data_IF_304806719531
#
_entry.id   IF_304806719531
#
_cell.length_a   1.000
_cell.length_b   1.000
_cell.length_c   1.000
_cell.angle_alpha   90.00
_cell.angle_beta   90.00
_cell.angle_gamma   90.00
#
_symmetry.space_group_name_H-M   'P 1'
#
loop_
_entity.id
_entity.type
_entity.pdbx_description
1 polymer ?
#
# COMPACT_ATOMS: atom_id res chain seq x y z
N UNK A 1 -5.58 21.02 -47.13
CA UNK A 1 -5.68 19.61 -45.96
C UNK A 1 -5.81 20.59 -44.57
N UNK A 2 -6.58 20.89 -43.88
CA UNK A 2 -6.14 21.43 -42.44
C UNK A 2 -5.87 20.81 -41.14
N UNK A 3 -4.59 20.87 -41.34
CA UNK A 3 -4.73 19.67 -39.80
C UNK A 3 -5.51 19.80 -38.45
N UNK A 4 -6.43 19.49 -38.11
CA UNK A 4 -7.50 19.41 -36.95
C UNK A 4 -6.74 18.67 -36.07
N UNK A 5 -5.66 19.88 -35.38
CA UNK A 5 -5.38 19.57 -33.91
C UNK A 5 -6.42 18.88 -33.13
N UNK A 6 -6.17 18.00 -32.62
CA UNK A 6 -7.11 17.37 -31.38
C UNK A 6 -7.45 18.58 -30.11
N UNK A 7 -8.26 18.98 -29.93
CA UNK A 7 -9.18 19.59 -28.96
C UNK A 7 -8.24 18.58 -27.41
N UNK A 8 -7.84 18.94 -26.61
CA UNK A 8 -7.41 18.08 -26.34
C UNK A 8 -8.14 17.91 -24.82
N UNK A 9 -9.25 16.85 -24.80
CA UNK A 9 -10.36 16.95 -23.73
C UNK A 9 -9.89 17.67 -22.41
N UNK A 10 -10.49 18.51 -21.75
CA UNK A 10 -10.05 18.97 -20.81
C UNK A 10 -10.05 18.12 -19.04
N UNK A 11 -10.74 16.91 -19.50
CA UNK A 11 -10.67 15.45 -18.68
C UNK A 11 -9.39 15.20 -18.96
N UNK A 12 -8.87 15.00 -19.85
CA UNK A 12 -7.37 14.20 -20.47
C UNK A 12 -5.86 15.18 -19.65
N UNK A 13 -6.33 16.17 -19.51
CA UNK A 13 -5.15 17.25 -19.41
C UNK A 13 -5.32 17.00 -17.79
N UNK A 14 -6.23 17.24 -17.30
CA UNK A 14 -6.17 17.30 -15.70
C UNK A 14 -5.69 15.86 -15.46
N UNK A 15 -5.83 14.96 -16.14
CA UNK A 15 -5.55 13.69 -15.12
C UNK A 15 -3.86 13.48 -15.54
N UNK A 16 -3.21 13.79 -16.96
CA UNK A 16 -2.15 14.23 -17.31
C UNK A 16 -1.42 14.94 -16.56
N UNK A 17 -1.61 16.24 -15.89
CA UNK A 17 -1.19 16.92 -14.74
C UNK A 17 -0.70 16.18 -13.51
N UNK A 18 -2.04 15.70 -12.97
CA UNK A 18 -2.02 14.86 -12.09
C UNK A 18 -1.20 13.83 -11.62
N UNK A 19 -0.93 13.26 -12.80
CA UNK A 19 0.38 11.63 -12.62
C UNK A 19 1.51 12.40 -12.70
N UNK A 20 1.34 13.64 -13.40
CA UNK A 20 2.94 14.04 -13.83
C UNK A 20 3.52 14.55 -12.09
N UNK A 21 2.06 15.62 -11.47
CA UNK A 21 2.23 15.99 -10.09
C UNK A 21 2.51 14.46 -8.85
N UNK A 22 2.39 13.33 -9.11
CA UNK A 22 2.32 12.56 -8.62
C UNK A 22 0.79 12.55 -8.12
N UNK A 23 -0.59 13.17 -7.77
CA UNK A 23 -1.28 13.05 -7.10
C UNK A 23 -2.11 11.88 -7.98
N UNK A 24 -2.82 11.35 -7.13
CA UNK A 24 -3.70 10.13 -7.09
C UNK A 24 -4.37 10.31 -7.67
N UNK A 25 -5.17 9.46 -9.16
CA UNK A 25 -6.07 9.88 -9.98
C UNK A 25 -6.45 8.30 -10.51
N UNK A 26 -8.13 8.23 -10.26
CA UNK A 26 -8.32 6.71 -11.01
C UNK A 26 -9.24 7.14 -12.75
N UNK A 27 -8.67 6.47 -13.68
CA UNK A 27 -9.76 6.67 -14.62
C UNK A 27 -10.02 5.68 -14.72
N UNK A 28 -11.92 6.30 -14.77
CA UNK A 28 -12.90 4.84 -15.58
C UNK A 28 -13.40 5.39 -16.38
N UNK A 29 -13.13 4.13 -17.27
CA UNK A 29 -13.54 4.31 -18.87
C UNK A 29 -14.61 2.99 -19.14
N UNK A 30 -15.68 3.09 -19.92
CA UNK A 30 -16.78 1.93 -20.08
C UNK A 30 -16.26 1.13 -21.61
N UNK A 31 -16.22 0.30 -21.16
CA UNK A 31 -15.28 -1.05 -22.05
C UNK A 31 -16.50 -1.48 -22.94
N UNK A 32 -17.25 -1.85 -22.21
CA UNK A 32 -18.69 -2.48 -22.71
C UNK A 32 -20.25 -2.28 -22.09
N UNK A 33 -21.26 -2.40 -22.88
CA UNK A 33 -22.57 -2.52 -22.33
C UNK A 33 -23.35 -1.09 -23.18
N UNK A 34 -24.50 -1.09 -22.30
CA UNK A 34 -25.49 0.07 -22.91
C UNK A 34 -25.15 1.45 -22.49
N UNK A 35 -24.33 1.78 -21.76
CA UNK A 35 -23.44 2.81 -21.37
C UNK A 35 -22.39 3.67 -22.83
N UNK A 36 -22.20 4.71 -23.09
CA UNK A 36 -21.51 5.01 -24.24
C UNK A 36 -20.16 4.45 -24.07
N UNK A 37 -19.98 3.86 -24.97
CA UNK A 37 -18.36 3.37 -25.37
C UNK A 37 -17.07 4.92 -24.99
N UNK A 38 -16.16 4.20 -24.69
CA UNK A 38 -15.46 5.70 -24.28
C UNK A 38 -15.55 6.60 -23.09
N UNK A 39 -16.69 6.47 -22.60
CA UNK A 39 -17.31 7.45 -21.54
C UNK A 39 -16.56 6.94 -20.39
N UNK A 40 -15.79 8.22 -20.00
CA UNK A 40 -14.69 8.20 -19.13
C UNK A 40 -14.92 9.33 -17.90
N UNK A 41 -14.66 8.90 -16.56
CA UNK A 41 -14.93 9.28 -15.10
C UNK A 41 -13.40 9.76 -14.54
N UNK A 42 -13.25 10.72 -14.22
CA UNK A 42 -11.68 10.56 -13.27
C UNK A 42 -11.86 10.59 -12.25
N UNK A 43 -11.30 10.32 -11.48
CA UNK A 43 -11.80 10.20 -10.02
C UNK A 43 -10.85 10.30 -8.72
N UNK A 44 -10.53 11.65 -8.32
CA UNK A 44 -9.35 11.97 -6.99
C UNK A 44 -10.12 11.69 -5.62
N UNK A 45 -9.56 11.56 -4.80
CA UNK A 45 -9.84 11.53 -3.94
C UNK A 45 -10.72 12.43 -3.30
N UNK A 46 -10.76 13.72 -3.60
CA UNK A 46 -11.77 14.71 -3.35
C UNK A 46 -12.69 15.49 -4.28
N UNK A 47 -12.57 14.82 -5.45
CA UNK A 47 -13.33 15.32 -6.54
C UNK A 47 -13.81 14.75 -7.68
N UNK A 48 -14.07 14.75 -8.64
CA UNK A 48 -14.28 14.17 -9.68
C UNK A 48 -14.52 14.96 -11.21
N UNK A 49 -14.72 14.31 -12.09
CA UNK A 49 -14.51 15.11 -13.68
C UNK A 49 -14.68 13.77 -14.59
N UNK A 50 -15.96 14.60 -15.47
CA UNK A 50 -16.21 13.28 -16.59
C UNK A 50 -17.89 12.81 -16.32
N UNK A 51 -18.38 12.14 -16.40
CA UNK A 51 -19.13 11.00 -16.19
C UNK A 51 -19.37 10.15 -16.93
N UNK A 52 -19.85 8.57 -17.05
CA UNK A 52 -20.19 7.72 -17.39
C UNK A 52 -21.73 7.64 -17.87
N UNK A 53 -22.52 8.38 -18.34
CA UNK A 53 -23.85 8.52 -18.78
C UNK A 53 -24.77 8.77 -18.02
N UNK A 54 -24.96 7.94 -16.69
CA UNK A 54 -25.46 8.03 -15.75
C UNK A 54 -25.20 7.99 -14.36
N UNK A 55 -26.18 9.10 -13.74
CA UNK A 55 -25.91 9.44 -12.09
C UNK A 55 -25.56 8.40 -11.61
N UNK A 56 -25.86 7.30 -11.32
CA UNK A 56 -26.23 6.10 -10.64
C UNK A 56 -25.14 4.95 -10.52
N UNK A 57 -24.78 5.20 -12.37
CA UNK A 57 -23.16 4.42 -12.25
C UNK A 57 -22.01 5.31 -11.98
N UNK A 58 -21.67 6.79 -12.35
CA UNK A 58 -21.30 7.53 -11.70
C UNK A 58 -20.56 7.71 -10.31
N UNK A 59 -21.70 7.61 -9.69
CA UNK A 59 -21.60 7.55 -8.45
C UNK A 59 -21.31 5.64 -7.89
N UNK A 60 -21.75 5.03 -7.84
CA UNK A 60 -20.93 3.62 -7.96
C UNK A 60 -20.09 3.29 -8.37
N UNK A 61 -19.31 4.01 -9.84
CA UNK A 61 -17.92 3.65 -10.04
C UNK A 61 -16.94 4.60 -9.32
N UNK A 62 -17.81 5.85 -8.73
CA UNK A 62 -16.80 6.29 -8.06
C UNK A 62 -16.04 6.07 -6.43
N UNK A 63 -17.51 5.43 -5.74
CA UNK A 63 -16.92 4.82 -4.56
C UNK A 63 -15.95 3.69 -4.90
N UNK A 64 -16.04 3.13 -6.04
CA UNK A 64 -15.28 1.62 -6.19
C UNK A 64 -13.82 2.43 -6.66
N UNK A 65 -13.66 2.95 -7.49
CA UNK A 65 -12.76 3.82 -7.95
C UNK A 65 -12.16 4.55 -7.11
N UNK A 66 -12.21 5.27 -5.52
CA UNK A 66 -11.61 5.78 -4.68
C UNK A 66 -11.23 4.47 -3.83
N UNK A 67 -12.00 3.54 -3.49
CA UNK A 67 -11.23 1.99 -2.78
C UNK A 67 -9.73 1.51 -3.89
N UNK A 68 -10.25 1.54 -5.32
CA UNK A 68 -9.55 1.13 -6.09
C UNK A 68 -8.16 2.23 -5.89
N UNK A 69 -8.36 3.30 -5.92
CA UNK A 69 -6.63 4.10 -6.05
C UNK A 69 -5.94 3.96 -4.70
N UNK A 70 -6.85 3.60 -2.83
CA UNK A 70 -6.63 3.85 -1.89
C UNK A 70 -5.64 2.58 -2.19
N UNK A 71 -6.07 1.88 -2.70
CA UNK A 71 -5.54 0.66 -3.12
C UNK A 71 -4.37 0.96 -3.76
N UNK A 72 -3.55 1.48 -4.71
CA UNK A 72 -3.05 1.76 -6.28
C UNK A 72 -3.53 0.66 -7.13
N UNK A 73 -4.70 -0.09 -6.96
CA UNK A 73 -5.37 -1.03 -7.76
C UNK A 73 -5.68 -1.22 -8.84
N UNK A 74 -5.67 -1.63 -10.10
CA UNK A 74 -6.60 -1.21 -11.51
C UNK A 74 -7.25 -2.59 -12.12
N UNK A 75 -8.53 -2.60 -12.42
CA UNK A 75 -8.88 -3.98 -12.81
C UNK A 75 -10.27 -3.66 -13.58
N UNK A 76 -11.06 -4.73 -13.93
CA UNK A 76 -12.27 -4.46 -14.56
C UNK A 76 -13.68 -4.97 -13.48
N UNK A 77 -14.30 -3.73 -13.65
CA UNK A 77 -15.48 -3.97 -12.47
C UNK A 77 -17.18 -4.07 -13.58
N UNK A 78 -17.69 -4.41 -13.14
CA UNK A 78 -19.10 -4.93 -13.61
C UNK A 78 -20.24 -4.26 -12.97
N UNK A 79 -21.34 -3.41 -13.34
CA UNK A 79 -22.45 -2.93 -13.27
C UNK A 79 -23.37 -3.25 -13.53
N UNK A 80 -24.70 -2.86 -13.14
CA UNK A 80 -26.04 -2.55 -13.97
C UNK A 80 -26.03 -1.24 -14.69
N UNK A 81 -26.90 -1.09 -15.83
CA UNK A 81 -26.88 0.55 -16.14
C UNK A 81 -26.87 1.92 -15.10
N UNK A 82 -27.49 1.71 -14.13
CA UNK A 82 -27.80 2.60 -12.94
C UNK A 82 -26.82 2.23 -12.02
N UNK A 83 -25.64 1.53 -11.96
CA UNK A 83 -24.30 1.58 -10.81
C UNK A 83 -24.97 0.12 -9.96
N UNK A 84 -26.07 -0.62 -10.33
CA UNK A 84 -26.45 -2.23 -9.33
C UNK A 84 -25.10 -3.11 -9.54
N UNK A 85 -24.51 -3.02 -8.48
CA UNK A 85 -23.22 -4.00 -8.13
C UNK A 85 -23.71 -5.70 -8.45
N UNK A 86 -24.76 -5.82 -8.58
CA UNK A 86 -25.29 -7.61 -9.35
C UNK A 86 -25.04 -7.67 -10.17
N UNK A 87 -25.32 -6.77 -10.83
CA UNK A 87 -25.30 -6.83 -12.59
C UNK A 87 -24.07 -6.69 -13.42
N UNK A 88 -24.44 -7.18 -14.47
CA UNK A 88 -22.96 -7.08 -15.47
C UNK A 88 -23.26 -6.78 -16.84
N UNK A 89 -24.14 -6.11 -17.16
CA UNK A 89 -24.48 -5.19 -18.30
C UNK A 89 -23.32 -4.10 -18.40
N UNK A 90 -23.06 -3.85 -17.81
CA UNK A 90 -22.12 -2.58 -18.50
C UNK A 90 -20.57 -2.80 -17.62
N UNK A 91 -19.72 -2.46 -18.42
CA UNK A 91 -18.12 -2.99 -17.96
C UNK A 91 -17.32 -1.79 -17.85
N UNK A 92 -16.82 -1.67 -16.84
CA UNK A 92 -16.07 -0.44 -16.54
C UNK A 92 -14.73 -0.86 -16.44
N UNK A 93 -13.29 -0.48 -16.93
CA UNK A 93 -12.01 -0.31 -16.32
C UNK A 93 -11.80 0.80 -15.54
N UNK A 94 -11.24 -0.05 -14.66
CA UNK A 94 -10.74 1.17 -13.67
C UNK A 94 -9.17 1.54 -13.43
N UNK A 95 -8.63 2.44 -14.13
CA UNK A 95 -6.98 2.46 -14.37
C UNK A 95 -6.53 3.75 -13.10
N UNK A 96 -5.82 2.79 -11.91
CA UNK A 96 -5.27 3.72 -10.77
C UNK A 96 -4.20 4.17 -10.91
N UNK A 97 -3.32 5.52 -11.21
CA UNK A 97 -2.62 5.98 -11.22
C UNK A 97 -2.15 6.66 -9.74
N UNK A 98 -1.19 6.09 -8.99
CA UNK A 98 -0.96 6.61 -7.71
C UNK A 98 0.57 6.85 -7.42
N UNK A 99 1.20 7.57 -6.53
CA UNK A 99 2.50 7.25 -6.54
C UNK A 99 3.12 5.99 -6.04
N UNK A 100 4.27 5.60 -5.95
CA UNK A 100 5.11 4.01 -5.70
C UNK A 100 4.38 4.63 -3.58
N UNK A 101 4.12 3.10 -3.37
CA UNK A 101 3.36 3.06 -1.74
C UNK A 101 4.92 2.99 -0.89
N UNK A 102 4.44 3.58 0.46
CA UNK A 102 5.76 3.80 0.89
C UNK A 102 5.95 2.42 1.82
N UNK A 103 7.63 1.96 2.22
CA UNK A 103 8.05 1.52 2.93
C UNK A 103 8.98 1.87 4.00
N UNK A 104 8.74 2.07 5.45
CA UNK A 104 9.85 2.64 6.24
C UNK A 104 10.26 1.65 6.91
N UNK A 105 11.45 1.24 7.11
CA UNK A 105 12.13 0.36 7.72
C UNK A 105 12.89 0.97 8.49
N UNK A 106 12.88 1.12 9.68
CA UNK A 106 13.18 1.12 11.45
C UNK A 106 14.56 0.18 11.81
N UNK A 107 15.56 0.72 12.09
CA UNK A 107 16.75 0.17 12.21
C UNK A 107 18.06 -0.58 11.06
N UNK A 108 18.47 0.26 11.34
CA UNK A 108 19.70 -0.14 9.89
C UNK A 108 20.68 -0.93 9.87
N UNK A 109 20.65 -2.21 10.62
CA UNK A 109 21.15 -3.63 10.52
C UNK A 109 21.17 -4.05 8.88
N UNK A 110 21.81 -5.21 9.38
CA UNK A 110 21.64 -6.73 8.46
C UNK A 110 20.74 -6.68 7.38
N UNK A 111 19.78 -6.81 8.27
CA UNK A 111 18.28 -7.61 7.83
C UNK A 111 17.74 -6.60 7.23
N UNK A 112 17.77 -4.53 7.48
CA UNK A 112 17.38 -3.86 6.91
C UNK A 112 17.65 -3.53 5.53
N UNK A 113 19.31 -3.97 5.53
CA UNK A 113 19.45 -3.89 3.76
C UNK A 113 18.90 -5.14 3.02
N UNK A 114 18.79 -6.17 3.53
CA UNK A 114 17.76 -6.91 2.65
C UNK A 114 16.68 -6.65 2.71
N UNK A 115 15.56 -6.36 3.19
CA UNK A 115 14.10 -5.80 3.73
C UNK A 115 14.31 -4.96 2.77
N UNK A 116 14.95 -3.64 2.79
CA UNK A 116 14.65 -2.59 1.49
C UNK A 116 14.82 -2.96 0.22
N UNK A 117 16.24 -3.97 -0.57
CA UNK A 117 15.95 -4.51 -1.49
C UNK A 117 14.45 -5.40 -2.04
N UNK A 118 13.73 -5.96 -1.33
CA UNK A 118 13.03 -6.81 -1.69
C UNK A 118 11.90 -5.76 -1.61
N UNK A 119 11.98 -4.73 -1.01
CA UNK A 119 10.76 -3.30 -0.78
C UNK A 119 10.89 -2.61 -2.11
N UNK A 120 11.87 -2.34 -2.66
CA UNK A 120 12.60 -1.84 -3.85
C UNK A 120 11.98 -2.09 -5.48
N UNK A 121 12.24 -4.05 -5.00
CA UNK A 121 11.59 -4.73 -5.60
C UNK A 121 10.28 -4.74 -6.17
N UNK A 122 9.88 -5.02 -5.32
CA UNK A 122 8.25 -4.85 -5.11
C UNK A 122 8.05 -3.25 -5.39
N UNK A 123 8.65 -2.22 -5.94
CA UNK A 123 7.91 -1.03 -6.32
C UNK A 123 7.20 0.01 -4.96
N UNK A 124 7.82 -0.59 -3.61
CA UNK A 124 8.01 0.74 -2.92
C UNK A 124 9.25 1.77 -2.69
N UNK A 125 9.03 2.89 -2.14
CA UNK A 125 9.53 4.00 -2.30
C UNK A 125 10.07 3.51 -0.56
N UNK A 126 11.34 3.38 -0.71
CA UNK A 126 11.70 2.68 0.54
C UNK A 126 12.94 4.05 1.63
N UNK A 127 12.14 3.49 2.56
CA UNK A 127 12.76 4.76 3.93
C UNK A 127 13.52 4.14 4.79
N UNK A 128 14.99 4.04 4.94
CA UNK A 128 15.39 3.56 6.07
C UNK A 128 15.88 4.47 7.06
N UNK A 129 15.67 4.40 8.49
CA UNK A 129 15.75 5.42 9.42
C UNK A 129 16.69 4.59 10.82
N UNK A 130 17.53 5.48 11.05
CA UNK A 130 18.16 4.65 12.59
C UNK A 130 18.73 5.90 13.29
N UNK A 131 18.23 6.10 14.38
CA UNK A 131 18.99 6.92 15.57
C UNK A 131 20.67 6.81 15.41
N UNK A 132 20.98 5.97 14.96
CA UNK A 132 22.71 5.91 14.87
C UNK A 132 22.88 6.24 13.62
N UNK A 133 24.10 7.31 13.60
CA UNK A 133 24.35 7.55 12.39
C UNK A 133 25.90 6.63 11.78
N UNK A 134 26.25 5.97 12.27
CA UNK A 134 27.23 4.64 12.41
C UNK A 134 26.73 4.06 11.33
N UNK A 135 25.09 3.66 11.84
CA UNK A 135 24.53 2.03 10.62
C UNK A 135 23.68 2.89 9.31
N UNK A 136 23.29 4.55 9.89
CA UNK A 136 22.51 5.19 8.68
C UNK A 136 23.51 5.36 7.90
N UNK A 137 24.02 4.33 7.05
CA UNK A 137 25.09 4.83 6.26
C UNK A 137 24.62 4.54 4.36
N UNK A 138 24.13 5.66 3.54
CA UNK A 138 24.06 5.06 2.57
C UNK A 138 24.29 3.93 1.65
N UNK A 139 25.90 3.34 1.72
CA UNK A 139 26.79 2.61 0.88
C UNK A 139 25.80 1.12 1.56
N UNK A 140 25.34 1.13 2.26
CA UNK A 140 24.66 0.04 3.00
C UNK A 140 23.64 -0.63 2.10
N UNK A 141 22.89 0.46 1.62
CA UNK A 141 21.66 -0.24 1.09
C UNK A 141 21.31 0.19 -0.80
N UNK A 142 20.61 -0.57 -0.87
CA UNK A 142 20.27 0.16 -2.51
C UNK A 142 20.24 1.28 -3.05
N UNK A 143 20.77 1.86 -4.11
CA UNK A 143 20.47 3.16 -4.96
C UNK A 143 19.31 3.34 -5.05
N UNK A 144 18.84 4.67 -4.63
CA UNK A 144 17.23 5.06 -4.86
C UNK A 144 16.67 5.02 -2.95
N UNK A 145 17.32 4.03 -1.98
CA UNK A 145 16.94 3.86 -0.87
C UNK A 145 17.31 5.66 0.06
N UNK A 146 16.68 5.82 0.71
CA UNK A 146 16.39 7.35 1.58
C UNK A 146 17.14 6.31 2.87
N UNK A 147 17.75 7.39 3.38
CA UNK A 147 19.01 6.48 4.06
C UNK A 147 18.57 7.93 5.26
N UNK A 148 17.62 7.61 6.43
CA UNK A 148 17.76 9.11 7.71
C UNK A 148 18.88 8.67 8.95
N UNK A 149 19.43 9.72 9.59
CA UNK A 149 19.88 9.53 10.81
C UNK A 149 19.05 10.26 11.86
N UNK A 150 17.81 9.76 12.42
CA UNK A 150 17.23 10.42 13.17
C UNK A 150 16.50 9.41 14.18
N UNK A 151 16.13 10.21 15.37
CA UNK A 151 15.16 8.91 16.08
C UNK A 151 14.10 8.75 15.46
N UNK A 152 13.68 7.53 15.47
CA UNK A 152 12.28 6.53 14.01
C UNK A 152 11.13 7.61 14.77
N UNK A 153 11.11 7.41 16.20
CA UNK A 153 9.34 7.92 16.29
C UNK A 153 9.28 9.45 16.17
N UNK A 154 10.81 10.09 15.86
CA UNK A 154 10.54 11.81 15.68
C UNK A 154 10.10 11.56 13.95
N UNK A 155 10.78 10.71 13.51
CA UNK A 155 10.52 10.70 11.32
C UNK A 155 9.50 10.18 11.43
N UNK A 156 9.17 9.15 11.91
CA UNK A 156 7.34 8.94 11.86
C UNK A 156 6.62 10.06 11.73
N UNK A 157 6.60 11.01 13.18
CA UNK A 157 5.87 11.88 13.79
C UNK A 157 5.86 12.83 12.52
N UNK A 158 6.95 13.09 11.79
CA UNK A 158 7.00 14.28 10.93
C UNK A 158 6.68 13.71 9.37
N UNK A 159 6.67 12.26 9.34
CA UNK A 159 6.64 11.98 7.71
C UNK A 159 4.35 11.40 7.98
N UNK A 160 4.27 11.54 6.52
CA UNK A 160 2.78 11.24 6.14
C UNK A 160 3.19 9.38 5.75
N UNK A 161 1.89 9.13 6.31
CA UNK A 161 1.03 7.75 6.14
C UNK A 161 0.19 7.54 5.52
N UNK A 162 0.01 6.70 4.91
CA UNK A 162 -1.24 5.86 4.13
C UNK A 162 -1.84 4.56 4.08
N UNK A 163 -2.97 4.16 3.83
CA UNK A 163 -3.44 2.90 3.60
C UNK A 163 -2.30 2.29 3.29
N UNK A 164 -1.64 2.31 2.42
CA UNK A 164 -0.49 1.70 1.35
C UNK A 164 0.80 1.64 2.19
N UNK A 165 0.89 2.08 3.31
CA UNK A 165 2.53 2.65 3.77
C UNK A 165 2.69 1.33 4.64
N UNK A 166 4.07 0.38 4.74
CA UNK A 166 4.48 -0.72 5.06
C UNK A 166 5.41 0.33 6.43
N UNK A 167 5.36 -0.15 7.50
CA UNK A 167 6.39 -0.06 8.26
C UNK A 167 7.20 -1.45 9.18
N UNK A 168 8.22 -1.82 8.76
CA UNK A 168 8.83 -2.25 9.29
C UNK A 168 10.12 -2.19 10.45
N UNK A 169 9.71 -2.75 11.82
CA UNK A 169 10.65 -2.36 13.04
C UNK A 169 11.49 -3.53 13.34
N UNK A 170 12.93 -3.42 12.42
CA UNK A 170 14.05 -4.46 12.52
C UNK A 170 15.01 -3.54 13.78
N UNK A 171 14.92 -3.09 15.10
CA UNK A 171 15.31 -2.59 15.78
C UNK A 171 14.63 -3.90 16.81
N UNK A 172 15.66 -3.99 18.39
CA UNK A 172 15.09 -4.83 19.40
C UNK A 172 15.75 -4.05 20.61
N UNK A 173 15.91 -3.10 20.81
CA UNK A 173 15.83 -2.23 21.90
C UNK A 173 14.38 -0.86 21.96
N UNK A 174 14.19 -1.37 23.15
CA UNK A 174 12.80 -0.82 23.91
C UNK A 174 12.95 0.56 24.20
N UNK A 175 13.78 1.44 23.82
CA UNK A 175 14.16 2.64 24.15
C UNK A 175 13.45 3.50 22.62
N UNK A 176 13.65 2.35 21.58
CA UNK A 176 13.28 3.07 20.57
C UNK A 176 11.93 2.20 19.95
N UNK A 177 11.75 0.80 19.83
CA UNK A 177 10.58 0.40 19.40
C UNK A 177 9.38 0.73 20.44
N UNK A 178 9.07 1.40 21.72
CA UNK A 178 8.06 1.51 22.12
C UNK A 178 7.41 3.15 21.71
N UNK A 179 8.60 3.87 21.71
CA UNK A 179 7.99 5.29 21.84
C UNK A 179 7.56 4.92 19.71
N UNK A 180 8.53 4.39 18.99
CA UNK A 180 8.08 3.81 17.74
C UNK A 180 6.83 3.34 17.46
N UNK A 181 6.34 2.25 18.14
CA UNK A 181 5.28 1.61 17.65
C UNK A 181 4.17 1.96 18.33
N UNK A 182 4.07 2.74 19.39
CA UNK A 182 3.11 3.78 20.02
C UNK A 182 2.65 4.81 19.01
N UNK A 183 3.72 5.11 18.01
CA UNK A 183 2.88 6.09 17.26
C UNK A 183 2.55 5.38 16.16
N UNK A 184 3.16 4.70 15.18
CA UNK A 184 3.20 3.70 14.30
C UNK A 184 1.23 2.97 14.51
N UNK A 185 1.49 2.58 15.57
CA UNK A 185 0.05 1.75 15.66
C UNK A 185 -1.39 2.64 15.29
N UNK A 186 -0.83 3.94 15.80
CA UNK A 186 -2.11 4.67 15.55
C UNK A 186 -2.00 5.46 14.52
N UNK A 187 -1.77 5.42 13.38
CA UNK A 187 -1.40 5.80 12.20
C UNK A 187 -1.81 4.59 10.98
N UNK A 188 -2.35 5.26 9.70
CA UNK A 188 -2.89 4.63 8.79
C UNK A 188 -1.64 3.90 8.13
N UNK A 189 -1.54 2.34 8.08
CA UNK A 189 -0.53 1.84 7.60
C UNK A 189 -1.33 0.50 6.92
N UNK A 190 -0.76 -0.19 5.92
CA UNK A 190 -0.78 -1.41 5.61
C UNK A 190 -0.62 -2.55 6.30
N UNK A 191 0.68 -2.45 6.64
CA UNK A 191 1.47 -3.27 7.70
C UNK A 191 2.37 -2.65 8.79
N UNK A 192 2.51 -3.08 10.14
CA UNK A 192 3.24 -2.63 10.66
C UNK A 192 3.71 -4.23 11.14
N UNK A 193 5.23 -4.26 11.20
CA UNK A 193 5.66 -5.44 11.46
C UNK A 193 6.99 -5.06 12.47
N UNK A 194 7.19 -5.67 13.28
CA UNK A 194 8.31 -6.04 14.29
C UNK A 194 9.13 -6.90 14.38
N UNK A 195 10.49 -6.98 14.28
CA UNK A 195 11.17 -8.17 14.54
C UNK A 195 11.22 -8.63 16.37
N UNK A 196 11.68 -9.80 16.26
CA UNK A 196 11.97 -10.32 17.42
C UNK A 196 11.62 -11.89 17.74
N UNK A 197 11.87 -12.44 18.71
CA UNK A 197 11.33 -13.69 19.32
C UNK A 197 9.97 -13.64 20.11
N UNK A 198 9.56 -14.82 20.14
CA UNK A 198 7.77 -15.05 20.17
C UNK A 198 7.72 -14.39 22.13
N UNK A 199 8.84 -14.36 22.48
CA UNK A 199 9.27 -13.81 24.27
C UNK A 199 9.78 -12.33 24.33
N UNK A 200 10.21 -11.72 22.94
CA UNK A 200 10.38 -10.47 22.81
C UNK A 200 9.05 -9.23 22.38
N UNK A 201 8.16 -10.13 21.78
CA UNK A 201 6.88 -10.02 21.50
C UNK A 201 5.86 -9.92 22.53
N UNK A 202 5.48 -10.90 23.77
CA UNK A 202 5.56 -10.54 24.50
C UNK A 202 5.68 -9.36 25.49
N UNK A 203 6.72 -9.36 25.86
CA UNK A 203 7.04 -8.42 26.51
C UNK A 203 7.72 -6.77 26.02
N UNK A 204 7.31 -6.75 24.96
CA UNK A 204 6.71 -5.63 23.95
C UNK A 204 5.49 -5.38 24.12
N UNK A 205 4.58 -6.36 23.76
CA UNK A 205 2.82 -6.49 23.94
C UNK A 205 2.63 -5.66 25.46
N UNK A 206 3.34 -5.89 26.73
CA UNK A 206 3.18 -5.56 27.52
C UNK A 206 3.36 -4.14 28.36
N UNK A 207 4.55 -3.96 27.86
CA UNK A 207 5.25 -2.18 27.45
C UNK A 207 4.39 -1.79 26.37
N UNK A 208 3.57 -1.86 25.70
CA UNK A 208 3.11 -1.04 24.78
C UNK A 208 1.74 -0.91 25.33
N UNK A 209 1.08 -2.04 25.99
CA UNK A 209 -0.32 -1.67 26.66
C UNK A 209 0.17 -0.83 27.99
N UNK A 210 0.91 -1.21 28.79
CA UNK A 210 1.69 0.09 29.71
C UNK A 210 1.66 1.55 28.80
N UNK A 211 1.99 1.64 27.79
CA UNK A 211 2.31 3.31 27.14
C UNK A 211 0.56 3.49 26.58
N UNK A 212 -0.68 2.76 27.07
CA UNK A 212 -2.14 3.02 26.67
C UNK A 212 -2.18 2.76 25.36
N UNK A 213 -1.67 1.48 24.84
CA UNK A 213 -2.51 0.97 23.65
C UNK A 213 -3.25 -0.03 24.14
N UNK A 214 -4.68 0.00 23.24
CA UNK A 214 -6.04 -0.57 23.08
C UNK A 214 -5.29 -1.87 22.01
N UNK A 215 -6.30 -3.03 22.61
CA UNK A 215 -5.97 -4.19 22.18
C UNK A 215 -6.23 -3.88 20.56
N UNK A 216 -7.08 -3.14 20.55
CA UNK A 216 -7.39 -2.98 18.63
C UNK A 216 -6.31 -2.19 17.36
N UNK A 217 -5.53 -1.35 18.56
CA UNK A 217 -4.48 -0.89 18.04
C UNK A 217 -3.41 -1.95 18.05
N UNK A 218 -2.97 -3.32 19.26
CA UNK A 218 -2.10 -3.75 19.38
C UNK A 218 -2.56 -4.72 18.38
N UNK A 219 -3.77 -5.30 17.92
CA UNK A 219 -4.21 -6.18 16.83
C UNK A 219 -3.55 -6.09 15.61
N UNK A 220 -2.96 -4.85 15.29
CA UNK A 220 -2.57 -4.13 14.05
C UNK A 220 -1.15 -5.01 14.07
N UNK A 221 -0.47 -5.02 14.84
CA UNK A 221 1.39 -5.15 15.01
C UNK A 221 1.31 -6.61 14.64
N UNK A 222 2.36 -7.07 13.59
CA UNK A 222 2.57 -8.29 13.16
C UNK A 222 3.96 -8.67 13.68
N UNK A 223 3.98 -9.14 15.02
CA UNK A 223 5.27 -9.85 15.65
C UNK A 223 5.28 -10.92 16.32
N UNK A 224 5.90 -12.02 16.01
CA UNK A 224 7.58 -11.67 14.91
C UNK A 224 6.96 -11.35 13.84
N UNK A 225 7.73 -10.93 12.95
CA UNK A 225 7.49 -9.82 11.31
C UNK A 225 7.58 -11.42 10.47
N UNK A 226 6.91 -11.91 9.68
CA UNK A 226 7.28 -12.42 8.51
C UNK A 226 6.07 -13.76 8.69
N UNK A 227 6.25 -14.99 7.60
CA UNK A 227 5.55 -16.09 7.81
C UNK A 227 6.61 -17.33 8.24
N UNK A 228 6.07 -17.86 8.96
CA UNK A 228 6.92 -19.16 8.88
C UNK A 228 7.50 -20.05 7.85
N UNK A 229 8.95 -19.78 7.39
CA UNK A 229 9.43 -20.23 6.17
C UNK A 229 10.53 -20.84 6.47
N UNK A 230 11.05 -20.77 8.18
CA UNK A 230 12.24 -21.25 8.61
C UNK A 230 13.29 -20.22 8.24
N UNK A 231 13.15 -18.99 7.83
CA UNK A 231 14.20 -18.44 7.16
C UNK A 231 15.41 -18.13 8.73
N UNK A 232 16.67 -17.59 7.93
CA UNK A 232 18.18 -18.08 8.99
C UNK A 232 18.71 -16.69 8.41
N UNK A 233 18.74 -16.78 7.20
CA UNK A 233 19.63 -15.11 6.23
C UNK A 233 18.83 -14.29 6.90
N UNK A 234 19.34 -13.10 6.80
CA UNK A 234 18.61 -12.06 6.15
C UNK A 234 17.68 -11.75 5.07
N UNK A 235 18.46 -12.40 3.43
CA UNK A 235 17.48 -12.89 2.68
C UNK A 235 16.31 -13.65 2.80
N UNK A 236 16.46 -14.39 3.18
CA UNK A 236 15.27 -15.46 3.80
C UNK A 236 14.31 -14.60 4.64
N UNK A 237 14.79 -13.85 5.97
CA UNK A 237 13.84 -13.27 7.17
C UNK A 237 13.36 -12.36 5.78
N UNK A 238 13.87 -11.62 4.44
CA UNK A 238 13.63 -10.52 4.02
C UNK A 238 12.54 -11.26 3.13
N UNK A 239 12.41 -12.36 2.40
CA UNK A 239 11.90 -13.27 1.55
C UNK A 239 10.32 -13.10 2.81
N UNK A 240 10.59 -13.70 3.66
CA UNK A 240 9.46 -14.14 4.47
C UNK A 240 8.56 -12.86 5.05
N UNK A 241 8.91 -11.65 5.37
CA UNK A 241 8.39 -10.28 5.79
C UNK A 241 7.87 -9.91 4.69
N UNK A 242 8.40 -9.85 2.75
CA UNK A 242 7.46 -9.61 1.43
C UNK A 242 6.88 -10.43 1.42
N UNK A 243 6.58 -11.83 1.79
CA UNK A 243 5.47 -12.87 1.86
C UNK A 243 4.18 -12.72 2.27
N UNK A 244 4.43 -12.06 3.90
CA UNK A 244 3.46 -12.10 5.02
C UNK A 244 2.50 -10.17 4.41
N UNK A 245 3.92 -9.52 3.69
CA UNK A 245 2.97 -8.15 3.13
C UNK A 245 2.11 -8.46 1.92
N UNK A 246 2.42 -8.92 1.34
CA UNK A 246 1.96 -9.45 -0.31
C UNK A 246 0.57 -10.36 0.37
N UNK A 247 0.61 -11.25 0.96
CA UNK A 247 -0.18 -12.30 1.58
C UNK A 247 -1.40 -11.24 2.00
N UNK A 248 -1.38 -10.42 3.01
CA UNK A 248 -2.31 -9.33 3.80
C UNK A 248 -2.71 -8.34 2.75
N UNK A 249 -1.66 -8.04 1.83
CA UNK A 249 -2.58 -6.40 0.80
C UNK A 249 -3.20 -7.18 -0.39
N UNK A 250 -3.25 -8.79 -0.42
CA UNK A 250 -3.88 -8.96 -1.26
C UNK A 250 -5.19 -10.84 -0.88
N UNK A 251 -5.15 -10.30 0.77
CA UNK A 251 -6.11 -12.14 0.99
C UNK A 251 -5.74 -12.98 0.84
N UNK A 252 -4.15 -13.45 0.75
CA UNK A 252 -3.62 -14.89 -0.13
C UNK A 252 -3.04 -15.44 1.85
N UNK A 253 -3.63 -16.73 1.79
CA UNK A 253 -3.49 -17.55 3.18
C UNK A 253 -2.11 -17.44 3.22
N UNK A 254 -1.00 -17.49 2.34
CA UNK A 254 0.36 -18.43 2.62
C UNK A 254 0.87 -19.62 2.44
N UNK A 255 -0.06 -20.39 2.32
CA UNK A 255 -0.24 -21.42 1.71
C UNK A 255 0.29 -22.19 0.52
N UNK A 256 1.10 -23.01 -0.18
CA UNK A 256 1.40 -23.36 -1.13
C UNK A 256 0.48 -23.89 -1.88
N UNK A 257 0.48 -22.88 -3.45
CA UNK A 257 -1.13 -22.75 -4.56
C UNK A 257 -1.65 -23.98 -4.74
N UNK A 258 -0.60 -25.46 -4.68
CA UNK A 258 -0.80 -26.46 -4.64
C UNK A 258 -1.79 -27.05 -3.85
N UNK A 259 -1.74 -26.48 -2.69
CA UNK A 259 -2.79 -26.91 -1.44
C UNK A 259 -3.98 -26.15 -1.23
N UNK A 260 -4.33 -25.47 -2.12
CA UNK A 260 -5.46 -24.02 -2.35
C UNK A 260 -6.04 -24.71 -3.61
N UNK A 261 -7.67 -24.54 -2.91
CA UNK A 261 -8.64 -24.85 -4.25
C UNK A 261 -9.27 -23.42 -4.89
N UNK A 262 -9.61 -23.23 -5.98
CA UNK A 262 -10.24 -21.94 -6.45
C UNK A 262 -9.54 -21.06 -7.62
N UNK A 263 -9.91 -20.16 -7.52
CA UNK A 263 -9.04 -18.81 -8.42
C UNK A 263 -7.73 -18.56 -7.42
N UNK A 264 -6.90 -19.13 -8.45
CA UNK A 264 -5.34 -18.38 -8.21
C UNK A 264 -5.03 -16.91 -7.88
N UNK A 265 -6.05 -16.15 -8.37
CA UNK A 265 -6.51 -14.51 -7.87
C UNK A 265 -7.77 -14.77 -7.85
N UNK A 266 -8.32 -14.53 -6.91
CA UNK A 266 -9.78 -14.15 -6.56
C UNK A 266 -10.18 -12.99 -7.10
N UNK A 267 -11.42 -12.64 -7.83
CA UNK A 267 -12.31 -11.40 -7.28
C UNK A 267 -12.16 -10.88 -6.38
N UNK A 268 -11.87 -9.62 -5.95
CA UNK A 268 -12.43 -8.80 -4.65
C UNK A 268 -13.38 -8.82 -4.48
N UNK A 269 -14.42 -9.10 -3.65
CA UNK A 269 -15.41 -8.99 -3.81
C UNK A 269 -15.54 -7.31 -3.05
N UNK A 270 -16.81 -6.72 -3.30
CA UNK A 270 -16.93 -5.65 -3.08
C UNK A 270 -17.08 -5.27 -1.66
#
# INVERSE_FOLDING_TARGET
MRAVTPERDPGFGAVADSVAAGEPVTVASVTDGPAPRGAALAVWPDRTLGSLGASGLDAAVTADARGELALGATGLRHYGPEGQRREDSVSVFLQSFAPPPRMLVFGAIDYAAAVARIGDFLGYRVTVCDARPVFATPRRFPEGVEVIAEWPHRYLRDTDTDERTVICVLTHDPKFDVPLLTEALRRPAAYIGAMGSRRTHADRAERLAGAGLTERELSRLRSPVGLDLGARTPEEVAVSVAAEIVALRWGGSGAPLSATEGAVHPHRAP
#
